data_IF_432555141216
#
_entry.id   IF_432555141216
#
_cell.length_a   1.000
_cell.length_b   1.000
_cell.length_c   1.000
_cell.angle_alpha   90.00
_cell.angle_beta   90.00
_cell.angle_gamma   90.00
#
_symmetry.space_group_name_H-M   'P 1'
#
loop_
_entity.id
_entity.type
_entity.pdbx_description
1 polymer ?
#
# COMPACT_ATOMS: atom_id res chain seq x y z
N UNK A 1 -19.81 -11.02 25.39
CA UNK A 1 -20.20 -9.86 24.15
C UNK A 1 -21.98 -9.27 25.09
N UNK A 2 -21.59 -8.06 24.94
CA UNK A 2 -23.11 -7.49 25.31
C UNK A 2 -24.57 -8.10 24.70
N UNK A 3 -25.14 -8.20 25.05
CA UNK A 3 -26.16 -8.58 24.83
C UNK A 3 -26.67 -7.64 23.72
N UNK A 4 -26.48 -6.38 24.07
CA UNK A 4 -27.27 -5.20 23.04
C UNK A 4 -26.71 -5.25 21.23
N UNK A 5 -25.50 -5.43 22.05
CA UNK A 5 -24.40 -5.72 20.64
C UNK A 5 -24.85 -6.70 19.88
N UNK A 6 -25.37 -7.79 20.61
CA UNK A 6 -25.55 -8.82 19.84
C UNK A 6 -26.61 -8.75 19.27
N UNK A 7 -27.74 -8.25 19.58
CA UNK A 7 -29.21 -8.14 19.21
C UNK A 7 -28.92 -7.18 18.39
N UNK A 8 -28.13 -5.92 17.90
CA UNK A 8 -28.13 -4.94 16.84
C UNK A 8 -27.90 -6.16 15.76
N UNK A 9 -26.34 -6.72 15.88
CA UNK A 9 -25.66 -7.11 14.90
C UNK A 9 -26.28 -8.80 14.04
N UNK A 10 -27.40 -9.62 15.00
CA UNK A 10 -28.30 -9.92 14.25
C UNK A 10 -28.69 -10.31 13.36
N UNK A 11 -29.51 -9.23 12.41
CA UNK A 11 -30.27 -9.09 11.10
C UNK A 11 -28.92 -9.25 10.21
N UNK A 12 -27.78 -8.61 10.79
CA UNK A 12 -26.92 -8.42 9.68
C UNK A 12 -25.96 -9.62 9.63
N UNK A 13 -25.90 -10.62 10.39
CA UNK A 13 -25.27 -11.99 10.34
C UNK A 13 -24.52 -12.46 11.39
N UNK A 14 -24.67 -11.00 12.59
CA UNK A 14 -23.67 -11.52 14.22
C UNK A 14 -22.43 -11.01 13.50
N UNK A 15 -21.87 -10.93 15.07
CA UNK A 15 -20.71 -10.50 15.25
C UNK A 15 -19.82 -11.93 16.10
N UNK A 16 -18.52 -11.81 15.51
CA UNK A 16 -17.63 -12.56 16.28
C UNK A 16 -16.35 -11.85 16.88
N UNK A 17 -16.04 -12.25 18.03
CA UNK A 17 -14.73 -11.76 18.55
C UNK A 17 -13.29 -12.57 18.23
N UNK A 18 -12.44 -11.21 17.97
CA UNK A 18 -10.92 -11.92 17.25
C UNK A 18 -9.68 -12.74 18.14
N UNK A 19 -9.66 -13.28 17.87
CA UNK A 19 -8.51 -14.16 19.36
C UNK A 19 -7.39 -13.15 19.61
N UNK A 20 -7.15 -11.77 19.01
CA UNK A 20 -6.71 -10.78 19.79
C UNK A 20 -6.57 -9.31 20.55
N UNK A 21 -6.57 -9.01 21.44
CA UNK A 21 -6.88 -7.81 21.65
C UNK A 21 -6.33 -6.52 20.98
N UNK A 22 -7.20 -5.59 21.28
CA UNK A 22 -6.78 -4.12 20.63
C UNK A 22 -5.62 -3.53 21.01
N UNK A 23 -4.42 -3.52 19.83
CA UNK A 23 -3.77 -2.83 20.22
C UNK A 23 -3.16 -1.71 20.73
N UNK A 24 -4.53 -0.62 21.01
CA UNK A 24 -4.53 0.46 21.44
C UNK A 24 -4.87 0.65 22.94
N UNK A 25 -5.88 -0.43 23.37
CA UNK A 25 -6.81 0.11 24.56
C UNK A 25 -6.78 -1.38 25.32
N UNK A 26 -6.67 -2.58 24.56
CA UNK A 26 -6.65 -3.90 25.42
C UNK A 26 -7.86 -4.51 25.15
N UNK A 27 -9.23 -4.01 24.95
CA UNK A 27 -10.05 -4.34 24.80
C UNK A 27 -10.54 -5.27 23.25
N UNK A 28 -11.50 -5.59 23.38
CA UNK A 28 -11.64 -6.90 22.44
C UNK A 28 -11.79 -6.44 21.08
N UNK A 29 -11.77 -7.37 19.74
CA UNK A 29 -11.87 -7.14 18.79
C UNK A 29 -12.94 -7.68 18.55
N UNK A 30 -14.01 -6.92 17.48
CA UNK A 30 -15.03 -7.00 16.90
C UNK A 30 -14.61 -7.09 15.33
N UNK A 31 -15.53 -8.52 14.51
CA UNK A 31 -15.52 -8.88 12.92
C UNK A 31 -16.74 -9.31 12.78
N UNK A 32 -17.45 -9.13 11.14
CA UNK A 32 -18.43 -9.78 11.14
C UNK A 32 -18.54 -10.94 10.71
N UNK A 33 -19.34 -11.76 11.18
CA UNK A 33 -19.21 -13.58 10.95
C UNK A 33 -19.75 -13.58 9.55
N UNK A 34 -20.60 -12.36 9.09
CA UNK A 34 -21.39 -12.60 7.17
C UNK A 34 -19.44 -12.30 6.74
N UNK A 35 -19.38 -13.17 5.23
CA UNK A 35 -18.58 -12.44 4.11
C UNK A 35 -19.41 -11.93 3.17
N UNK A 36 -18.62 -11.17 2.37
CA UNK A 36 -18.87 -10.75 0.93
C UNK A 36 -19.41 -11.59 -0.04
N UNK A 37 -20.21 -11.46 -1.23
CA UNK A 37 -20.25 -12.32 -1.66
C UNK A 37 -18.74 -12.77 -3.12
N UNK A 38 -18.04 -12.65 -2.60
CA UNK A 38 -16.67 -13.04 -2.68
C UNK A 38 -16.13 -13.80 -2.11
N UNK A 39 -16.78 -14.24 -1.13
CA UNK A 39 -16.21 -15.13 0.64
C UNK A 39 -14.94 -13.95 1.23
N UNK A 40 -14.48 -12.70 1.11
CA UNK A 40 -13.80 -11.99 1.83
C UNK A 40 -14.68 -11.70 2.89
N UNK A 41 -13.48 -11.38 3.93
CA UNK A 41 -13.83 -10.64 5.35
C UNK A 41 -15.00 -9.16 4.86
N UNK A 42 -16.20 -9.39 5.22
CA UNK A 42 -16.99 -7.90 5.09
C UNK A 42 -15.77 -6.05 5.35
N UNK A 43 -14.88 -6.73 6.92
CA UNK A 43 -14.45 -5.86 7.15
C UNK A 43 -13.24 -6.03 8.57
N UNK A 44 -12.47 -5.45 8.39
CA UNK A 44 -11.12 -6.07 9.62
C UNK A 44 -12.04 -5.99 10.52
N UNK A 45 -10.79 -6.35 12.00
CA UNK A 45 -10.75 -6.52 13.23
C UNK A 45 -11.89 -5.13 13.51
N UNK A 46 -12.28 -4.74 14.29
CA UNK A 46 -12.56 -3.20 14.72
C UNK A 46 -12.99 -3.15 16.40
N UNK A 47 -12.47 -1.84 17.02
CA UNK A 47 -12.68 -2.10 18.66
C UNK A 47 -14.12 -0.94 18.30
N UNK A 48 -14.60 -1.81 19.56
CA UNK A 48 -16.13 -0.93 19.47
C UNK A 48 -15.89 0.68 20.80
N UNK A 49 -15.18 0.34 21.45
CA UNK A 49 -14.77 1.58 22.65
C UNK A 49 -14.86 2.71 21.82
N UNK A 50 -15.95 3.91 21.79
CA UNK A 50 -15.63 4.99 21.56
C UNK A 50 -14.56 5.66 21.45
N UNK A 51 -13.76 5.85 22.96
CA UNK A 51 -13.05 6.51 23.02
C UNK A 51 -11.47 5.79 22.44
N UNK A 52 -12.00 4.70 21.92
CA UNK A 52 -10.33 4.17 21.11
C UNK A 52 -10.48 4.24 19.99
N UNK A 53 -11.23 3.33 19.02
CA UNK A 53 -12.03 3.93 17.56
C UNK A 53 -11.01 3.44 16.55
N UNK A 54 -10.24 2.01 17.33
CA UNK A 54 -8.90 1.52 16.44
C UNK A 54 -10.24 0.81 15.39
N UNK A 55 -9.36 0.56 14.29
CA UNK A 55 -9.55 -0.70 13.28
C UNK A 55 -8.94 -1.09 12.20
N UNK A 56 -8.58 -1.95 12.18
CA UNK A 56 -7.35 -2.90 11.34
C UNK A 56 -7.12 -2.71 10.24
N UNK A 57 -8.15 -2.79 9.45
CA UNK A 57 -8.52 -2.81 8.04
C UNK A 57 -8.09 -1.43 7.11
N UNK A 58 -8.31 -0.18 8.05
CA UNK A 58 -8.30 1.02 7.83
C UNK A 58 -6.58 1.45 7.76
N UNK A 59 -5.60 1.36 8.20
CA UNK A 59 -4.30 0.93 8.16
C UNK A 59 -3.88 0.06 6.96
N UNK A 60 -4.19 -0.92 6.85
CA UNK A 60 -3.96 -1.56 5.29
C UNK A 60 -4.14 -0.85 4.18
N UNK A 61 -5.50 -0.61 4.03
CA UNK A 61 -6.23 0.07 3.02
C UNK A 61 -5.74 1.96 2.85
N UNK A 62 -5.04 2.14 3.94
CA UNK A 62 -4.42 3.02 3.46
C UNK A 62 -2.57 3.51 3.55
N UNK A 63 -2.54 1.83 3.79
CA UNK A 63 -0.98 2.14 3.36
C UNK A 63 -0.93 1.56 1.65
N UNK A 64 -1.79 0.71 1.20
CA UNK A 64 -1.96 0.67 -0.04
C UNK A 64 -2.42 1.74 -0.74
N UNK A 65 -3.48 2.63 -0.50
CA UNK A 65 -4.09 3.58 -1.03
C UNK A 65 -2.59 4.65 -1.10
N UNK A 66 -2.17 4.81 -0.33
CA UNK A 66 -0.38 5.80 -0.58
C UNK A 66 0.44 4.99 -1.23
N UNK A 67 0.34 4.10 -1.52
CA UNK A 67 1.28 3.45 -2.61
C UNK A 67 0.86 3.41 -3.86
N UNK A 68 -0.34 3.17 -4.21
CA UNK A 68 -1.61 3.41 -5.26
C UNK A 68 -0.65 5.12 -5.30
N UNK A 69 -0.74 5.71 -4.81
CA UNK A 69 -0.98 7.46 -5.19
C UNK A 69 0.38 8.04 -5.59
N UNK A 70 1.75 7.26 -4.54
CA UNK A 70 3.10 7.49 -5.43
C UNK A 70 3.41 6.66 -6.36
N UNK A 71 2.85 5.88 -6.44
CA UNK A 71 3.17 5.33 -7.84
C UNK A 71 2.50 5.71 -8.94
N UNK A 72 0.81 6.45 -8.82
CA UNK A 72 0.67 7.24 -10.19
C UNK A 72 1.49 8.72 -10.41
N UNK A 73 1.37 9.45 -8.82
CA UNK A 73 2.56 10.45 -8.93
C UNK A 73 4.02 10.43 -9.76
N UNK A 74 4.95 9.20 -9.17
CA UNK A 74 5.77 9.16 -10.02
C UNK A 74 5.60 8.50 -11.80
N UNK A 75 4.59 7.85 -11.77
CA UNK A 75 4.05 7.27 -13.36
C UNK A 75 3.47 8.81 -14.31
N UNK A 76 2.83 9.83 -13.34
CA UNK A 76 2.89 10.96 -14.23
C UNK A 76 3.69 12.01 -14.10
N UNK A 77 4.84 12.09 -13.62
CA UNK A 77 6.45 12.96 -13.63
C UNK A 77 6.67 11.86 -14.56
N UNK A 78 6.76 10.94 -14.88
CA UNK A 78 7.66 10.15 -15.77
C UNK A 78 6.74 10.36 -17.13
N UNK A 79 5.39 10.22 -17.31
CA UNK A 79 4.71 10.97 -18.59
C UNK A 79 5.10 12.33 -18.80
N UNK A 80 4.77 13.18 -17.63
CA UNK A 80 4.90 14.32 -18.31
C UNK A 80 6.30 15.14 -18.72
N UNK A 81 7.66 14.41 -18.38
CA UNK A 81 8.70 14.40 -18.97
C UNK A 81 9.09 14.01 -20.27
N UNK A 82 8.62 13.00 -20.62
CA UNK A 82 8.58 12.04 -21.72
C UNK A 82 7.82 13.30 -22.56
N UNK A 83 6.56 13.66 -22.48
CA UNK A 83 5.60 14.52 -23.31
C UNK A 83 5.47 15.47 -23.10
N UNK A 84 6.58 15.88 -22.57
CA UNK A 84 7.01 17.55 -22.80
C UNK A 84 8.56 17.53 -23.15
N UNK A 85 9.04 16.76 -22.80
CA UNK A 85 10.78 16.72 -23.44
C UNK A 85 10.94 17.68 -24.62
N UNK A 86 12.31 18.38 -24.78
CA UNK A 86 12.53 18.32 -26.52
C UNK A 86 13.03 17.64 -27.18
N UNK A 87 13.65 16.52 -26.24
CA UNK A 87 14.32 15.61 -26.68
C UNK A 87 13.42 14.42 -27.46
N UNK A 88 13.34 14.02 -28.51
CA UNK A 88 12.45 13.28 -29.33
C UNK A 88 12.32 11.83 -29.39
N UNK A 89 13.82 11.28 -28.88
CA UNK A 89 14.40 10.23 -28.69
C UNK A 89 13.53 9.89 -27.22
N UNK A 90 12.71 8.78 -27.38
CA UNK A 90 12.24 7.98 -25.92
C UNK A 90 13.20 6.92 -25.87
N UNK A 91 14.19 6.34 -26.11
CA UNK A 91 15.09 5.67 -26.19
C UNK A 91 15.35 5.99 -24.85
N UNK A 92 16.15 6.94 -24.82
CA UNK A 92 16.66 7.68 -23.83
C UNK A 92 16.57 7.41 -22.66
N UNK A 93 15.02 8.09 -22.64
CA UNK A 93 14.65 8.03 -21.26
C UNK A 93 14.31 6.60 -20.64
N UNK A 94 14.48 5.61 -21.32
CA UNK A 94 14.75 4.18 -21.15
C UNK A 94 15.26 3.28 -20.69
N UNK A 95 16.33 4.11 -20.88
CA UNK A 95 17.98 3.28 -20.25
C UNK A 95 18.30 3.15 -19.05
N UNK A 96 18.33 1.92 -18.85
CA UNK A 96 18.68 1.42 -17.18
C UNK A 96 20.33 1.26 -17.14
N UNK A 97 20.83 1.34 -16.06
CA UNK A 97 22.40 0.63 -15.86
C UNK A 97 22.51 -0.78 -16.27
N UNK A 98 21.15 -1.53 -16.20
CA UNK A 98 21.91 -3.08 -17.43
C UNK A 98 21.63 -2.60 -18.95
N UNK A 99 20.90 -2.05 -19.44
CA UNK A 99 20.72 -0.96 -21.42
C UNK A 99 22.02 -0.72 -21.40
N UNK A 100 22.72 -0.13 -20.45
CA UNK A 100 24.01 1.09 -20.77
C UNK A 100 24.98 -0.24 -21.47
N UNK A 101 25.33 -0.10 -22.51
CA UNK A 101 26.45 -0.64 -23.75
C UNK A 101 27.58 -0.37 -23.21
N UNK A 102 28.46 -0.90 -23.04
CA UNK A 102 30.00 -0.99 -22.13
C UNK A 102 30.56 -1.36 -23.36
N UNK A 103 31.42 -0.43 -24.00
CA UNK A 103 32.26 -0.55 -25.17
C UNK A 103 33.55 -0.29 -24.85
N UNK A 104 34.22 0.47 -23.80
CA UNK A 104 35.54 0.61 -23.52
C UNK A 104 35.82 0.41 -21.83
N UNK A 105 36.87 0.94 -21.62
CA UNK A 105 37.33 1.02 -20.10
C UNK A 105 36.55 2.22 -19.55
N UNK A 106 36.32 3.11 -19.97
CA UNK A 106 35.87 4.39 -19.75
C UNK A 106 34.49 4.29 -19.97
N UNK A 107 33.93 4.09 -20.45
CA UNK A 107 32.20 3.62 -19.85
C UNK A 107 31.70 2.61 -19.43
N UNK A 108 33.01 1.34 -19.00
CA UNK A 108 32.93 0.78 -17.73
C UNK A 108 33.25 1.41 -16.04
N UNK A 109 33.83 2.30 -16.18
CA UNK A 109 34.67 3.28 -14.95
C UNK A 109 32.91 4.21 -14.65
N UNK A 110 32.74 4.75 -15.90
CA UNK A 110 31.45 6.06 -16.21
C UNK A 110 30.13 4.56 -14.81
N UNK A 111 30.25 3.67 -15.86
CA UNK A 111 28.61 2.93 -15.49
C UNK A 111 28.86 2.97 -13.33
N UNK A 112 30.11 2.35 -13.33
CA UNK A 112 30.23 2.20 -11.74
C UNK A 112 30.19 3.10 -10.85
N UNK A 113 30.70 4.51 -11.52
CA UNK A 113 30.78 5.30 -10.28
C UNK A 113 28.67 6.19 -10.64
N UNK A 114 28.19 6.22 -11.42
CA UNK A 114 26.66 6.13 -11.38
C UNK A 114 26.38 5.25 -10.77
N UNK A 115 26.63 3.93 -10.87
CA UNK A 115 25.92 3.10 -9.73
C UNK A 115 26.03 3.48 -8.12
N UNK A 116 27.18 3.44 -8.32
CA UNK A 116 27.79 4.21 -6.82
C UNK A 116 26.86 5.51 -6.25
N UNK A 117 26.85 6.01 -6.62
CA UNK A 117 26.07 7.91 -6.84
C UNK A 117 24.61 7.29 -6.83
N UNK A 118 23.98 6.61 -7.29
CA UNK A 118 22.57 6.21 -7.23
C UNK A 118 22.27 5.18 -5.92
N UNK A 119 23.69 4.33 -5.35
CA UNK A 119 23.20 3.86 -4.00
C UNK A 119 22.86 5.22 -2.80
N UNK A 120 23.86 6.30 -2.86
CA UNK A 120 23.64 7.47 -2.28
C UNK A 120 22.84 7.97 -1.82
N UNK A 121 21.72 8.11 -3.10
CA UNK A 121 20.19 8.73 -2.76
C UNK A 121 19.47 8.11 -2.07
#
# INVERSE_FOLDING_TARGET
>A
MDKKLSAMAAPYGGLRIVDHPCPKCGDPLYMWKSKNKDGTDRCGPTCINKSCGYREMVTKNQKEAIKKANEAMKRDAINRMINSSMITDDAIWTFNFDGYKVVDQETAQIKAMAQEWAKKL
#
